data_IF_088184182937
#
_entry.id   IF_088184182937
#
_cell.length_a   1.000
_cell.length_b   1.000
_cell.length_c   1.000
_cell.angle_alpha   90.00
_cell.angle_beta   90.00
_cell.angle_gamma   90.00
#
_symmetry.space_group_name_H-M   'P 1'
#
loop_
_entity.id
_entity.type
_entity.pdbx_description
1 polymer ?
#
# COMPACT_ATOMS: atom_id res chain seq x y z
N UNK A 1 16.91 -20.12 -6.77
CA UNK A 1 15.85 -18.70 -7.19
C UNK A 1 15.61 -18.22 -5.67
N UNK A 2 15.91 -16.69 -6.02
CA UNK A 2 15.93 -16.07 -4.84
C UNK A 2 14.22 -16.44 -4.02
N UNK A 3 14.07 -16.92 -2.57
CA UNK A 3 13.03 -16.75 -2.29
C UNK A 3 11.89 -15.17 -2.24
N UNK A 4 10.62 -15.73 -2.48
CA UNK A 4 10.03 -14.51 -2.40
C UNK A 4 9.90 -14.06 -0.37
N UNK A 5 10.18 -12.28 -0.53
CA UNK A 5 11.06 -12.20 1.00
C UNK A 5 9.40 -11.55 1.69
N UNK A 6 9.19 -11.59 2.62
CA UNK A 6 7.89 -11.16 3.32
C UNK A 6 8.17 -9.99 4.21
N UNK A 7 8.28 -8.71 5.00
CA UNK A 7 8.45 -7.93 5.23
C UNK A 7 7.43 -7.40 6.12
N UNK A 8 7.42 -7.06 7.70
CA UNK A 8 5.98 -6.50 8.33
C UNK A 8 6.67 -5.61 9.02
N UNK A 9 5.81 -4.09 8.61
CA UNK A 9 5.80 -2.87 9.26
C UNK A 9 4.76 -2.93 10.67
N UNK A 10 5.18 -3.41 11.93
CA UNK A 10 3.96 -3.36 13.02
C UNK A 10 4.00 -2.54 13.84
N UNK A 11 2.82 -1.96 15.06
CA UNK A 11 3.52 -1.09 16.22
C UNK A 11 1.50 -0.47 15.92
N UNK A 12 1.33 0.66 17.20
CA UNK A 12 0.42 1.02 17.75
C UNK A 12 -0.16 2.30 16.47
N UNK A 13 -1.82 2.62 16.73
CA UNK A 13 -2.11 3.50 15.56
C UNK A 13 -1.34 4.59 16.30
N UNK A 14 -0.69 5.66 15.56
CA UNK A 14 0.30 7.07 15.71
C UNK A 14 1.54 6.42 15.73
N UNK A 15 2.05 5.24 15.66
CA UNK A 15 3.27 5.11 15.81
C UNK A 15 4.33 5.30 14.11
N UNK A 16 3.86 5.76 13.47
CA UNK A 16 4.56 6.30 12.45
C UNK A 16 4.60 5.47 10.99
N UNK A 17 3.83 3.87 11.66
CA UNK A 17 4.14 3.15 10.43
C UNK A 17 4.43 3.57 9.23
N UNK A 18 3.32 4.37 8.18
CA UNK A 18 2.52 4.61 7.23
C UNK A 18 3.69 5.77 6.49
N UNK A 19 4.23 6.17 7.51
CA UNK A 19 5.37 7.48 7.41
C UNK A 19 6.85 6.78 6.90
N UNK A 20 6.90 6.07 8.34
CA UNK A 20 7.86 5.11 8.08
C UNK A 20 8.08 4.32 6.65
N UNK A 21 6.80 3.61 6.37
CA UNK A 21 6.83 2.67 5.34
C UNK A 21 7.07 3.17 3.95
N UNK A 22 7.10 4.73 3.87
CA UNK A 22 7.40 5.48 2.80
C UNK A 22 8.85 6.16 2.60
N UNK A 23 9.71 6.05 3.85
CA UNK A 23 10.88 6.21 3.32
C UNK A 23 11.95 4.55 2.96
N UNK A 24 11.23 3.70 4.11
CA UNK A 24 12.17 2.54 3.93
C UNK A 24 12.03 1.66 2.55
N UNK A 25 10.42 1.29 2.31
CA UNK A 25 9.64 1.26 1.36
C UNK A 25 11.05 1.02 -0.42
N UNK A 26 10.87 2.53 -0.82
CA UNK A 26 12.25 2.82 -1.49
C UNK A 26 13.15 2.66 -1.60
N UNK A 27 13.53 3.36 -0.33
CA UNK A 27 15.20 3.62 -0.21
C UNK A 27 15.82 2.07 0.67
N UNK A 28 15.12 1.58 0.85
CA UNK A 28 15.81 -0.06 1.97
C UNK A 28 15.43 -1.46 1.05
N UNK A 29 14.14 -1.40 0.56
CA UNK A 29 13.35 -2.85 -0.04
C UNK A 29 13.45 -2.70 -1.77
N UNK A 30 14.00 -1.40 -1.94
CA UNK A 30 14.16 -1.16 -3.71
C UNK A 30 12.17 -1.17 -3.83
N UNK A 31 11.78 -1.16 -3.35
CA UNK A 31 9.90 -1.24 -3.64
C UNK A 31 9.15 -0.26 -4.30
N UNK A 32 9.11 -0.09 -5.70
CA UNK A 32 8.52 1.13 -6.42
C UNK A 32 7.33 0.73 -6.26
N UNK A 33 6.82 -0.15 -6.71
CA UNK A 33 5.11 -0.38 -6.13
C UNK A 33 4.47 -0.60 -5.14
N UNK A 34 3.52 0.98 -4.29
CA UNK A 34 2.85 0.63 -3.05
C UNK A 34 1.36 0.97 -3.27
N UNK A 35 1.06 -0.04 -3.14
CA UNK A 35 -0.43 0.04 -3.14
C UNK A 35 -1.26 0.01 -1.53
N UNK A 36 -1.47 1.04 -1.56
CA UNK A 36 -2.61 1.13 -0.24
C UNK A 36 -3.59 1.61 -0.51
N UNK A 37 -4.92 1.31 0.25
CA UNK A 37 -6.56 1.50 0.28
C UNK A 37 -6.73 2.78 0.68
N UNK A 38 -6.29 3.05 1.91
CA UNK A 38 -6.33 4.42 2.35
C UNK A 38 -5.88 5.39 1.29
N UNK A 39 -4.66 5.73 0.96
CA UNK A 39 -3.86 6.48 0.05
C UNK A 39 -4.45 6.69 -1.24
N UNK A 40 -5.17 5.54 -1.79
CA UNK A 40 -6.33 5.42 -3.07
C UNK A 40 -7.59 6.04 -2.71
N UNK A 41 -8.02 6.14 -1.24
CA UNK A 41 -9.27 6.56 -0.88
C UNK A 41 -8.87 7.64 -1.08
N UNK A 42 -8.00 8.75 -0.29
CA UNK A 42 -7.64 9.98 -0.31
C UNK A 42 -7.51 10.72 -1.68
N UNK A 43 -6.89 9.85 -2.34
CA UNK A 43 -7.01 10.37 -4.44
C UNK A 43 -8.33 10.46 -4.96
N UNK A 44 -9.04 9.37 -4.39
CA UNK A 44 -10.14 9.69 -5.31
C UNK A 44 -11.61 10.72 -5.03
N UNK A 45 -11.47 10.74 -3.13
CA UNK A 45 -12.20 11.99 -2.51
C UNK A 45 -11.63 12.13 -1.58
N UNK A 46 -10.53 13.03 -1.64
CA UNK A 46 -10.03 14.06 -1.04
C UNK A 46 -10.50 14.37 0.57
N UNK A 47 -11.52 15.00 0.57
CA UNK A 47 -12.28 15.28 1.68
C UNK A 47 -13.20 14.54 2.50
N UNK A 48 -13.63 13.28 1.20
CA UNK A 48 -14.52 12.41 2.83
C UNK A 48 -13.89 10.75 2.01
N UNK A 49 -12.92 11.01 1.79
CA UNK A 49 -12.24 9.34 1.75
C UNK A 49 -13.33 8.18 1.95
N UNK A 50 -13.85 7.86 3.67
CA UNK A 50 -14.64 6.90 4.08
C UNK A 50 -15.93 6.69 2.81
N UNK A 51 -16.08 7.46 2.09
CA UNK A 51 -17.32 7.23 1.09
C UNK A 51 -16.91 6.41 -0.09
N UNK A 52 -15.66 6.45 -0.27
CA UNK A 52 -15.33 5.45 -1.19
C UNK A 52 -14.32 4.27 -0.72
N UNK A 53 -14.52 4.17 0.51
CA UNK A 53 -13.52 3.17 1.03
C UNK A 53 -13.97 1.54 0.25
N UNK A 54 -14.74 1.49 -0.04
CA UNK A 54 -14.95 0.22 -0.74
C UNK A 54 -14.41 0.18 -2.66
N UNK A 55 -14.65 1.12 -3.19
CA UNK A 55 -14.35 1.18 -4.29
C UNK A 55 -12.42 1.76 -4.21
N UNK A 56 -11.85 2.10 -3.66
CA UNK A 56 -10.42 2.14 -3.03
C UNK A 56 -10.09 0.95 -3.21
N UNK A 57 -10.60 -0.39 -2.00
CA UNK A 57 -10.52 -1.47 -1.82
C UNK A 57 -10.53 -2.05 -2.89
N UNK A 58 -11.53 -2.19 -4.01
CA UNK A 58 -11.43 -2.30 -4.98
C UNK A 58 -10.21 -2.49 -6.09
N UNK A 59 -10.09 -1.05 -6.15
CA UNK A 59 -8.99 -0.88 -7.52
C UNK A 59 -7.74 -1.39 -6.63
N UNK A 60 -7.25 -1.40 -5.43
CA UNK A 60 -5.84 -1.83 -4.24
C UNK A 60 -5.91 -3.46 -4.63
N UNK A 61 -6.95 -4.38 -4.71
CA UNK A 61 -6.99 -5.75 -5.13
C UNK A 61 -6.63 -6.02 -6.67
N UNK A 62 -7.13 -4.80 -7.16
CA UNK A 62 -7.00 -5.21 -8.81
C UNK A 62 -5.59 -4.89 -9.02
N UNK A 63 -4.63 -3.96 -8.66
CA UNK A 63 -3.68 -3.69 -8.74
C UNK A 63 -2.97 -4.53 -8.35
N UNK A 64 -2.71 -5.25 -6.95
CA UNK A 64 -1.94 -6.13 -6.51
C UNK A 64 -2.65 -7.53 -7.37
N UNK A 65 -2.87 -7.76 -7.68
CA UNK A 65 -4.06 -8.72 -9.01
C UNK A 65 -3.07 -8.57 -10.32
N UNK A 66 -2.62 -7.58 -10.66
CA UNK A 66 -1.74 -7.11 -11.60
C UNK A 66 -0.37 -7.39 -11.44
N UNK A 67 0.08 -7.16 -10.53
CA UNK A 67 1.32 -7.39 -10.29
C UNK A 67 2.02 -8.62 -10.10
N UNK A 68 0.79 -9.68 -9.73
CA UNK A 68 1.02 -10.84 -9.38
C UNK A 68 0.81 -12.05 -10.64
N UNK A 69 0.44 -11.14 -11.84
CA UNK A 69 0.19 -11.30 -12.94
C UNK A 69 1.24 -11.04 -14.19
N UNK A 70 2.13 -10.09 -13.40
CA UNK A 70 3.39 -9.82 -14.48
C UNK A 70 4.64 -10.62 -13.85
N UNK A 71 4.81 -11.44 -12.85
CA UNK A 71 5.57 -11.77 -12.33
C UNK A 71 5.62 -13.63 -12.72
#
# INVERSE_FOLDING_TARGET
MSGKKLYIIAGCNGAGKTTASFTILPEILDCKEFVNADEIAKGLSPFQPEKVSFEAVRIMLTELTNYFQKT
#
